data_IF_692908072312
#
_entry.id   IF_692908072312
#
_cell.length_a   1.000
_cell.length_b   1.000
_cell.length_c   1.000
_cell.angle_alpha   90.00
_cell.angle_beta   90.00
_cell.angle_gamma   90.00
#
_symmetry.space_group_name_H-M   'P 1'
#
loop_
_entity.id
_entity.type
_entity.pdbx_description
1 polymer ?
#
# COMPACT_ATOMS: atom_id res chain seq x y z
N UNK A 1 -6.15 -12.50 8.56
CA UNK A 1 -5.42 -12.21 8.43
C UNK A 1 -4.43 -11.37 7.20
N UNK A 2 -4.84 -12.27 5.79
CA UNK A 2 -4.46 -11.24 4.51
C UNK A 2 -5.15 -9.77 4.18
N UNK A 3 -6.31 -9.24 5.07
CA UNK A 3 -6.67 -8.36 5.03
C UNK A 3 -6.05 -7.02 5.35
N UNK A 4 -5.02 -7.48 6.55
CA UNK A 4 -4.39 -6.53 7.37
C UNK A 4 -3.15 -6.52 6.17
N UNK A 5 -2.45 -7.17 5.52
CA UNK A 5 -1.33 -7.42 4.65
C UNK A 5 -1.02 -6.65 3.81
N UNK A 6 -2.64 -6.38 3.06
CA UNK A 6 -2.79 -5.24 1.95
C UNK A 6 -2.69 -4.19 2.55
N UNK A 7 -3.50 -3.91 3.60
CA UNK A 7 -3.59 -2.49 4.45
C UNK A 7 -2.24 -1.75 4.39
N UNK A 8 -1.68 -2.78 5.73
CA UNK A 8 -0.11 -2.04 6.03
C UNK A 8 1.25 -2.09 4.52
N UNK A 9 0.63 -3.37 3.70
CA UNK A 9 1.36 -2.74 2.41
C UNK A 9 1.08 -1.35 1.54
N UNK A 10 -0.48 -1.12 1.65
CA UNK A 10 -0.63 0.36 1.17
C UNK A 10 -0.16 1.41 2.03
N UNK A 11 -0.15 1.32 3.35
CA UNK A 11 0.45 2.44 4.24
C UNK A 11 1.90 2.51 4.23
N UNK A 12 2.59 1.07 4.09
CA UNK A 12 4.40 1.15 3.57
C UNK A 12 4.38 1.39 2.31
N UNK A 13 3.66 1.58 1.43
CA UNK A 13 4.23 1.88 0.18
C UNK A 13 3.75 3.53 0.04
N UNK A 14 2.90 4.07 0.77
CA UNK A 14 2.94 5.36 0.64
C UNK A 14 4.01 6.50 1.15
N UNK A 15 3.98 5.84 2.86
CA UNK A 15 5.36 6.13 3.21
C UNK A 15 6.80 5.64 2.87
N UNK A 16 7.30 5.07 2.14
CA UNK A 16 8.02 4.68 0.90
C UNK A 16 8.24 5.63 -0.28
N UNK A 17 6.91 6.10 -0.69
CA UNK A 17 7.29 7.06 -2.24
C UNK A 17 7.02 6.12 -3.33
N UNK A 18 6.24 5.01 -2.87
CA UNK A 18 6.11 3.90 -3.94
C UNK A 18 7.35 3.02 -4.11
N UNK A 19 8.66 3.11 -3.53
CA UNK A 19 9.96 2.44 -3.36
C UNK A 19 9.21 0.92 -2.95
N UNK A 20 9.26 -0.25 -3.41
CA UNK A 20 8.64 -1.12 -3.22
C UNK A 20 9.58 -2.02 -2.10
N UNK A 21 10.99 -2.03 -2.70
CA UNK A 21 12.34 -1.95 -1.61
C UNK A 21 12.41 -1.73 -0.63
N UNK A 22 11.74 -0.22 -0.25
CA UNK A 22 12.00 0.33 1.12
C UNK A 22 10.26 -0.17 1.69
N UNK A 23 9.81 -0.68 0.76
CA UNK A 23 8.11 -1.31 1.48
C UNK A 23 8.59 -2.32 2.54
N UNK A 24 9.22 -3.61 1.33
CA UNK A 24 9.55 -4.57 1.96
C UNK A 24 10.53 -4.61 3.29
N UNK A 25 11.52 -3.65 3.12
CA UNK A 25 12.08 -3.40 4.77
C UNK A 25 11.04 -3.16 5.77
N UNK A 26 10.62 -1.89 5.51
CA UNK A 26 9.36 -1.67 6.04
C UNK A 26 8.40 -2.88 7.32
N UNK A 27 8.15 -3.89 6.19
CA UNK A 27 7.30 -4.72 6.14
C UNK A 27 7.95 -5.88 6.83
N UNK A 28 9.26 -5.93 6.70
CA UNK A 28 10.07 -6.79 7.14
C UNK A 28 9.49 -8.19 6.24
N UNK A 29 9.37 -8.23 5.05
CA UNK A 29 9.46 -9.26 4.19
C UNK A 29 10.13 -8.83 2.65
N UNK A 30 9.84 -10.60 1.63
CA UNK A 30 10.87 -10.55 0.95
C UNK A 30 10.38 -9.45 -0.38
N UNK A 31 11.62 -8.58 -0.79
CA UNK A 31 10.73 -7.96 -2.09
C UNK A 31 9.39 -8.69 -3.05
N UNK A 32 9.77 -9.64 -3.58
CA UNK A 32 8.55 -10.28 -4.30
C UNK A 32 7.59 -10.44 -3.49
N UNK A 33 7.22 -11.06 -2.54
CA UNK A 33 6.28 -10.76 -1.50
C UNK A 33 5.04 -9.34 -1.84
N UNK A 34 5.61 -7.96 -1.38
CA UNK A 34 5.70 -6.96 -1.81
C UNK A 34 4.95 -6.51 -3.24
N UNK A 35 5.80 -7.42 -4.52
CA UNK A 35 5.40 -7.11 -5.88
C UNK A 35 4.06 -7.98 -5.92
N UNK A 36 4.08 -8.99 -5.83
CA UNK A 36 2.64 -9.98 -5.20
C UNK A 36 2.31 -9.40 -4.81
N UNK A 37 2.07 -8.67 -3.28
CA UNK A 37 1.00 -7.97 -2.61
C UNK A 37 0.16 -6.59 -3.69
N UNK A 38 1.13 -6.08 -4.37
CA UNK A 38 0.85 -4.71 -4.83
C UNK A 38 -0.16 -5.58 -6.15
N UNK A 39 0.11 -6.11 -6.82
CA UNK A 39 -0.27 -6.56 -8.23
C UNK A 39 -1.60 -7.12 -7.38
N UNK A 40 -1.33 -7.90 -6.89
CA UNK A 40 -3.09 -8.47 -6.34
C UNK A 40 -3.93 -7.37 -5.66
N UNK A 41 -3.11 -6.35 -5.23
CA UNK A 41 -4.78 -5.24 -4.69
C UNK A 41 -4.63 -4.50 -6.05
N UNK A 42 -3.87 -4.46 -6.77
CA UNK A 42 -4.43 -4.13 -8.49
C UNK A 42 -5.70 -5.29 -8.89
N UNK A 43 -5.45 -6.08 -8.97
CA UNK A 43 -5.98 -6.95 -9.43
C UNK A 43 -7.61 -7.68 -9.33
N UNK A 44 -7.32 -7.73 -7.40
CA UNK A 44 -8.90 -8.12 -6.68
C UNK A 44 -9.53 -7.04 -6.48
N UNK A 45 -8.95 -5.57 -6.38
CA UNK A 45 -9.38 -4.44 -5.62
C UNK A 45 -9.99 -3.80 -7.46
N UNK A 46 -9.60 -3.43 -8.45
CA UNK A 46 -9.19 -2.82 -9.90
C UNK A 46 -8.54 -1.34 -9.40
N UNK A 47 -7.59 -1.37 -8.25
CA UNK A 47 -6.98 0.00 -7.70
C UNK A 47 -5.44 0.00 -7.98
N UNK A 48 -5.04 0.91 -9.07
CA UNK A 48 -3.77 1.27 -9.39
C UNK A 48 -2.78 2.33 -8.69
N UNK A 49 -2.17 1.90 -7.41
CA UNK A 49 -1.84 2.90 -6.45
C UNK A 49 -0.67 4.13 -7.19
N UNK A 50 -0.04 3.48 -8.75
CA UNK A 50 0.39 4.42 -9.63
C UNK A 50 -0.09 5.59 -9.89
N UNK A 51 -1.61 5.59 -10.18
CA UNK A 51 -2.83 6.16 -10.57
C UNK A 51 -2.58 7.62 -9.32
N UNK A 52 -2.42 8.83 -10.25
CA UNK A 52 -2.63 10.22 -9.24
C UNK A 52 -3.90 10.19 -8.58
N UNK A 53 -5.00 10.10 -8.79
CA UNK A 53 -6.11 10.65 -8.18
C UNK A 53 -6.27 9.35 -6.91
N UNK A 54 -6.06 7.64 -7.79
CA UNK A 54 -6.32 7.02 -6.52
C UNK A 54 -5.33 6.88 -5.75
N UNK A 55 -4.35 7.23 -5.79
CA UNK A 55 -2.93 7.89 -4.87
C UNK A 55 -3.54 8.62 -4.13
N UNK A 56 -3.85 9.63 -4.43
CA UNK A 56 -4.50 11.20 -3.71
C UNK A 56 -6.02 10.51 -2.34
N UNK A 57 -6.56 9.82 -3.46
CA UNK A 57 -7.40 9.12 -2.34
C UNK A 57 -7.02 8.48 -1.47
N UNK A 58 -6.38 7.30 -1.45
CA UNK A 58 -5.36 6.52 -0.26
C UNK A 58 -5.10 7.37 0.62
N UNK A 59 -4.25 8.32 0.08
CA UNK A 59 -3.18 9.67 0.92
C UNK A 59 -4.44 9.77 2.14
N UNK A 60 -5.67 10.67 1.30
CA UNK A 60 -6.56 11.54 1.96
C UNK A 60 -7.41 10.45 3.39
N UNK A 61 -7.22 9.21 2.55
CA UNK A 61 -8.02 8.36 3.76
C UNK A 61 -7.49 7.08 4.49
N UNK A 62 -6.11 7.31 4.35
CA UNK A 62 -4.82 7.56 5.79
C UNK A 62 -4.83 8.81 6.54
N UNK A 63 -4.95 9.83 5.95
CA UNK A 63 -4.98 10.98 6.71
C UNK A 63 -6.27 11.28 7.35
N UNK A 64 -7.50 11.07 7.00
CA UNK A 64 -8.64 11.27 8.32
C UNK A 64 -8.50 10.13 8.84
N UNK A 65 -8.08 8.54 8.41
CA UNK A 65 -8.30 7.41 9.84
C UNK A 65 -7.47 8.38 10.64
N UNK A 66 -5.94 8.18 10.27
CA UNK A 66 -5.39 8.89 11.25
C UNK A 66 -6.07 10.42 12.47
N UNK A 67 -6.96 10.91 12.06
CA UNK A 67 -7.13 12.19 12.73
C UNK A 67 -8.79 11.66 13.43
N UNK A 68 -9.55 10.70 13.00
CA UNK A 68 -10.26 9.69 13.67
C UNK A 68 -10.17 8.60 14.79
N UNK A 69 -9.15 8.74 15.06
CA UNK A 69 -8.58 7.29 16.12
C UNK A 69 -7.98 8.31 17.53
#
# INVERSE_FOLDING_TARGET
KKRNDFFDTICAYFEAGGNLRRVSELLFTHYNTVVYRINRIRDVYGVDLRDPDTAFNFQLALKIRELLQ
#
